data_IF_045413166867
#
_entry.id   IF_045413166867
#
_cell.length_a   1.000
_cell.length_b   1.000
_cell.length_c   1.000
_cell.angle_alpha   90.00
_cell.angle_beta   90.00
_cell.angle_gamma   90.00
#
_symmetry.space_group_name_H-M   'P 1'
#
loop_
_entity.id
_entity.type
_entity.pdbx_description
1 polymer ?
#
# COMPACT_ATOMS: atom_id res chain seq x y z
N UNK A 1 -29.22 3.59 -9.28
CA UNK A 1 -29.89 3.84 -8.15
C UNK A 1 -30.85 3.50 -6.93
N UNK A 2 -32.50 3.15 -7.71
CA UNK A 2 -33.67 2.36 -6.67
C UNK A 2 -33.14 1.17 -6.45
N UNK A 3 -32.29 0.21 -7.24
CA UNK A 3 -32.26 -1.02 -6.76
C UNK A 3 -31.17 -0.89 -5.71
N UNK A 4 -30.38 -0.55 -5.87
CA UNK A 4 -29.39 0.19 -4.53
C UNK A 4 -30.26 0.37 -3.25
N UNK A 5 -30.59 1.62 -3.21
CA UNK A 5 -31.96 1.81 -2.10
C UNK A 5 -32.76 0.42 -1.31
N UNK A 6 -33.47 0.17 -2.79
CA UNK A 6 -34.01 -1.67 -2.13
C UNK A 6 -33.15 -2.65 -1.47
N UNK A 7 -31.90 -2.86 -1.97
CA UNK A 7 -30.64 -3.71 -1.11
C UNK A 7 -30.02 -2.90 0.15
N UNK A 8 -30.33 -1.83 -0.19
CA UNK A 8 -29.53 -1.23 1.24
C UNK A 8 -30.65 -0.84 2.59
N UNK A 9 -32.49 -0.71 2.13
CA UNK A 9 -33.06 -1.01 2.97
C UNK A 9 -32.79 -2.02 3.65
N UNK A 10 -32.76 -3.56 3.01
CA UNK A 10 -33.06 -4.78 3.27
C UNK A 10 -31.43 -4.96 4.25
N UNK A 11 -30.60 -4.27 4.79
CA UNK A 11 -29.65 -4.16 4.99
C UNK A 11 -27.76 -4.55 4.42
N UNK A 12 -28.73 -4.54 3.08
CA UNK A 12 -27.27 -5.38 2.54
C UNK A 12 -25.58 -4.71 2.26
N UNK A 13 -24.89 -4.99 2.69
CA UNK A 13 -24.13 -3.97 2.95
C UNK A 13 -22.95 -3.23 1.60
N UNK A 14 -23.79 -3.93 0.82
CA UNK A 14 -22.43 -3.39 -0.48
C UNK A 14 -23.62 -2.69 -1.09
N UNK A 15 -24.63 -2.60 -0.93
CA UNK A 15 -25.50 -1.16 -1.64
C UNK A 15 -25.54 -0.21 -0.63
N UNK A 16 -25.55 -0.74 0.78
CA UNK A 16 -25.14 0.50 1.90
C UNK A 16 -24.02 1.27 1.56
N UNK A 17 -22.77 0.12 1.20
CA UNK A 17 -21.14 1.27 0.96
C UNK A 17 -21.59 2.12 -0.41
N UNK A 18 -22.11 1.24 -1.38
CA UNK A 18 -22.43 1.99 -2.68
C UNK A 18 -23.22 3.21 -2.65
N UNK A 19 -24.02 2.76 -2.04
CA UNK A 19 -25.07 4.52 -1.57
C UNK A 19 -24.29 5.54 -0.51
N UNK A 20 -23.36 5.13 -0.01
CA UNK A 20 -22.86 5.95 0.65
C UNK A 20 -21.90 6.82 0.23
N UNK A 21 -20.98 6.00 -0.43
CA UNK A 21 -19.76 6.58 -1.07
C UNK A 21 -20.35 7.64 -2.39
N UNK A 22 -21.41 7.01 -2.58
CA UNK A 22 -22.18 7.83 -4.17
C UNK A 22 -22.96 9.27 -3.54
N UNK A 23 -23.25 9.60 -2.33
CA UNK A 23 -23.46 10.32 -1.47
C UNK A 23 -22.36 11.65 -0.89
N UNK A 24 -21.11 10.75 -0.50
CA UNK A 24 -20.26 11.52 -0.19
C UNK A 24 -19.58 12.12 -1.73
N UNK A 25 -19.61 11.84 -2.58
CA UNK A 25 -18.73 12.31 -3.71
C UNK A 25 -19.92 12.58 -4.89
N UNK A 26 -21.23 12.20 -4.80
CA UNK A 26 -22.11 13.37 -6.08
C UNK A 26 -22.26 12.35 -7.01
N UNK A 27 -22.04 11.13 -6.35
CA UNK A 27 -21.96 9.53 -7.48
C UNK A 27 -22.92 9.54 -8.41
N UNK A 28 -23.62 8.73 -9.41
CA UNK A 28 -24.84 8.20 -9.57
C UNK A 28 -26.10 9.05 -9.93
N UNK A 29 -25.68 10.29 -10.26
CA UNK A 29 -26.91 10.99 -10.35
C UNK A 29 -27.19 11.77 -8.68
N UNK A 30 -26.74 11.23 -8.06
CA UNK A 30 -27.01 11.43 -6.31
C UNK A 30 -26.36 12.99 -6.13
N UNK A 31 -27.30 14.29 -5.29
CA UNK A 31 -26.51 15.38 -4.83
C UNK A 31 -25.45 14.43 -3.84
N UNK A 32 -24.36 15.64 -3.58
CA UNK A 32 -23.50 15.40 -2.39
C UNK A 32 -23.78 15.70 -1.09
N UNK A 33 -24.45 14.74 -0.26
CA UNK A 33 -24.49 14.98 0.90
C UNK A 33 -24.00 13.91 2.13
N UNK A 34 -23.06 14.62 2.62
CA UNK A 34 -21.83 14.09 3.45
C UNK A 34 -22.58 13.57 4.58
N UNK A 35 -23.17 14.23 5.31
CA UNK A 35 -23.77 13.41 6.15
C UNK A 35 -24.93 12.07 5.91
N UNK A 36 -26.07 12.54 4.83
CA UNK A 36 -26.37 11.33 4.24
C UNK A 36 -25.39 9.78 4.29
N UNK A 37 -24.38 9.89 3.58
CA UNK A 37 -23.48 9.27 3.09
C UNK A 37 -22.49 8.69 4.07
N UNK A 38 -22.03 9.30 4.98
CA UNK A 38 -21.89 8.83 6.31
C UNK A 38 -22.73 7.99 7.46
N UNK A 39 -23.65 8.04 7.21
CA UNK A 39 -24.86 7.25 7.93
C UNK A 39 -24.95 6.26 6.71
N UNK A 40 -24.68 5.83 6.00
CA UNK A 40 -24.95 5.06 5.29
C UNK A 40 -24.13 3.96 4.93
N UNK A 41 -22.68 4.58 5.57
CA UNK A 41 -20.86 3.65 5.22
C UNK A 41 -21.20 2.92 6.99
N UNK A 42 -21.67 4.37 8.13
CA UNK A 42 -21.98 3.35 9.58
C UNK A 42 -22.86 2.53 9.56
N UNK A 43 -24.12 2.42 8.77
CA UNK A 43 -25.16 0.70 8.56
C UNK A 43 -24.09 0.07 7.57
N UNK A 44 -23.30 0.11 6.52
CA UNK A 44 -22.73 -0.46 5.98
C UNK A 44 -21.82 -1.12 6.87
N UNK A 45 -20.52 -0.81 7.66
CA UNK A 45 -20.08 -0.90 8.45
C UNK A 45 -20.45 -1.79 9.68
N UNK A 46 -21.59 -1.60 10.39
CA UNK A 46 -22.78 -2.32 11.31
C UNK A 46 -22.72 -3.74 10.44
N UNK A 47 -22.94 -3.97 9.66
CA UNK A 47 -23.84 -4.86 8.33
C UNK A 47 -22.34 -5.62 8.08
N UNK A 48 -21.26 -5.24 8.00
CA UNK A 48 -19.89 -5.73 7.45
C UNK A 48 -19.92 -7.16 7.51
N UNK A 49 -19.37 -7.88 6.50
CA UNK A 49 -19.13 -9.49 6.13
C UNK A 49 -17.59 -9.37 5.27
N UNK A 50 -17.14 -10.74 5.62
CA UNK A 50 -15.80 -11.02 4.86
C UNK A 50 -15.72 -11.01 3.30
N UNK A 51 -16.96 -10.46 3.13
CA UNK A 51 -17.20 -9.98 1.45
C UNK A 51 -17.31 -8.70 1.21
N UNK A 52 -17.62 -7.82 2.05
CA UNK A 52 -18.21 -6.75 2.43
C UNK A 52 -17.44 -6.19 3.57
N UNK A 53 -16.30 -5.87 3.39
CA UNK A 53 -15.26 -5.01 4.62
C UNK A 53 -15.25 -3.82 4.48
N UNK A 54 -15.28 -2.74 2.93
CA UNK A 54 -14.85 -2.23 2.33
C UNK A 54 -15.36 -0.28 3.24
N UNK A 55 -16.82 -0.55 3.82
CA UNK A 55 -17.13 0.13 4.39
C UNK A 55 -16.71 0.95 6.00
N UNK A 56 -15.75 -0.20 6.90
CA UNK A 56 -14.94 -0.30 7.62
C UNK A 56 -13.51 0.29 7.40
N UNK A 57 -13.13 0.15 6.42
CA UNK A 57 -11.97 0.65 5.81
C UNK A 57 -12.13 2.03 5.03
N UNK A 58 -13.23 2.63 4.50
CA UNK A 58 -13.48 3.97 4.20
C UNK A 58 -14.05 4.91 5.72
N UNK A 59 -14.61 4.46 6.52
CA UNK A 59 -15.12 5.19 8.01
C UNK A 59 -13.77 5.52 8.61
N UNK A 60 -12.75 4.66 8.19
CA UNK A 60 -11.87 4.69 8.96
C UNK A 60 -11.14 6.09 8.56
N UNK A 61 -10.86 5.89 7.35
CA UNK A 61 -10.00 7.04 6.28
C UNK A 61 -10.78 8.46 6.48
N UNK A 62 -12.41 8.48 6.99
CA UNK A 62 -13.15 9.78 6.96
C UNK A 62 -12.46 9.47 8.40
N UNK A 63 -12.55 9.08 9.57
CA UNK A 63 -12.26 9.42 11.01
C UNK A 63 -10.51 9.93 11.02
N UNK A 64 -10.25 9.70 10.35
CA UNK A 64 -7.88 9.95 9.88
C UNK A 64 -8.71 11.39 9.94
N UNK A 65 -8.89 11.87 8.41
CA UNK A 65 -9.23 13.17 7.62
C UNK A 65 -10.18 14.49 8.35
N UNK A 66 -11.25 13.56 9.24
CA UNK A 66 -13.12 14.44 9.31
C UNK A 66 -13.04 14.83 8.23
N UNK A 67 -14.72 14.99 8.78
CA UNK A 67 -15.23 15.99 7.75
C UNK A 67 -16.12 17.28 8.52
N UNK A 68 -15.63 18.24 8.12
CA UNK A 68 -16.57 20.04 8.60
C UNK A 68 -17.99 19.77 9.07
N UNK A 69 -17.90 20.18 10.18
CA UNK A 69 -19.53 19.33 10.68
C UNK A 69 -20.11 18.47 10.68
N UNK A 70 -19.53 17.22 10.46
CA UNK A 70 -20.61 16.16 9.60
C UNK A 70 -19.62 15.27 10.65
N UNK A 71 -18.08 14.93 10.80
CA UNK A 71 -17.57 13.93 11.00
C UNK A 71 -16.52 14.35 11.87
N UNK A 72 -15.49 14.09 13.29
CA UNK A 72 -14.63 14.70 13.98
C UNK A 72 -13.66 13.95 13.48
N UNK A 73 -12.58 14.54 13.65
CA UNK A 73 -10.87 13.42 13.81
C UNK A 73 -11.02 12.60 14.70
N UNK A 74 -10.83 11.29 14.76
CA UNK A 74 -10.76 10.16 15.81
C UNK A 74 -9.75 9.35 15.32
N UNK A 75 -8.60 9.18 15.15
CA UNK A 75 -7.90 8.67 15.25
C UNK A 75 -7.30 7.05 15.61
N UNK A 76 -8.11 7.00 17.01
CA UNK A 76 -7.74 5.94 17.80
C UNK A 76 -9.27 4.92 17.47
N UNK A 77 -10.26 5.39 17.06
CA UNK A 77 -11.57 4.87 16.16
C UNK A 77 -11.01 4.73 15.10
N UNK A 78 -10.41 5.13 13.99
CA UNK A 78 -10.07 4.64 12.79
C UNK A 78 -9.01 3.39 13.06
N UNK A 79 -7.89 3.42 13.42
CA UNK A 79 -7.27 1.90 13.88
C UNK A 79 -8.40 0.87 14.38
N UNK A 80 -9.23 0.95 15.53
CA UNK A 80 -10.02 0.05 15.47
C UNK A 80 -10.96 -0.45 14.50
N UNK A 81 -11.52 0.49 13.49
CA UNK A 81 -12.29 0.12 12.21
C UNK A 81 -11.12 -0.61 11.50
N UNK A 82 -10.18 -0.23 10.93
CA UNK A 82 -9.03 -0.52 10.43
C UNK A 82 -9.08 -2.65 10.81
N UNK A 83 -8.81 -2.46 12.39
CA UNK A 83 -8.76 -3.98 12.81
C UNK A 83 -9.93 -4.71 12.53
N UNK A 84 -10.72 -4.27 12.84
CA UNK A 84 -12.09 -4.98 12.13
C UNK A 84 -12.11 -5.26 10.88
N UNK A 85 -11.76 -4.42 10.10
CA UNK A 85 -11.45 -5.11 8.55
C UNK A 85 -10.52 -5.96 8.26
N UNK A 86 -9.15 -5.77 9.11
CA UNK A 86 -8.17 -6.85 8.96
C UNK A 86 -8.45 -8.33 9.33
N UNK A 87 -9.59 -8.30 10.47
CA UNK A 87 -10.18 -9.65 10.65
C UNK A 87 -11.45 -10.91 9.70
N UNK A 88 -11.96 -9.08 9.19
CA UNK A 88 -12.54 -9.96 7.45
C UNK A 88 -11.50 -10.16 6.66
N UNK A 89 -10.48 -9.79 6.36
CA UNK A 89 -9.30 -10.68 5.96
C UNK A 89 -9.05 -8.96 4.33
N UNK A 90 -9.41 -7.88 5.15
CA UNK A 90 -8.94 -6.94 4.41
C UNK A 90 -7.80 -6.08 3.81
N UNK A 91 -6.91 -6.44 2.78
CA UNK A 91 -5.44 -6.08 2.68
C UNK A 91 -5.35 -4.79 2.55
N UNK A 92 -6.16 -3.63 2.32
CA UNK A 92 -5.33 -2.25 2.29
C UNK A 92 -5.92 -1.59 3.56
N UNK A 93 -6.73 -2.55 4.58
CA UNK A 93 -6.64 -2.05 5.86
C UNK A 93 -5.09 -2.52 6.40
N UNK A 94 -4.99 -3.67 6.32
CA UNK A 94 -4.09 -4.59 6.79
C UNK A 94 -2.77 -3.39 6.50
N UNK A 95 -2.38 -3.34 5.55
CA UNK A 95 -1.74 -2.17 4.75
C UNK A 95 -1.26 -1.08 5.54
N UNK A 96 -2.37 0.03 5.58
CA UNK A 96 -2.56 1.15 6.50
C UNK A 96 -2.11 0.74 7.63
N UNK A 97 -2.35 -0.15 9.04
CA UNK A 97 -2.22 -0.01 9.55
C UNK A 97 -1.09 -0.95 9.80
N UNK A 98 -0.21 -1.64 9.15
CA UNK A 98 1.46 -1.62 8.95
C UNK A 98 1.90 -0.22 9.16
N UNK A 99 1.78 0.89 8.25
CA UNK A 99 1.99 1.84 7.82
C UNK A 99 1.77 2.58 9.34
N UNK A 100 0.81 2.78 9.80
CA UNK A 100 0.48 3.32 11.40
C UNK A 100 1.62 3.05 12.36
N UNK A 101 1.77 1.20 12.42
CA UNK A 101 2.93 1.06 13.55
C UNK A 101 4.38 1.21 12.96
N UNK A 102 4.74 1.53 11.62
CA UNK A 102 5.80 1.69 10.97
C UNK A 102 6.75 3.17 11.50
N UNK A 103 5.42 3.94 11.48
CA UNK A 103 5.54 5.30 11.67
C UNK A 103 5.35 5.65 13.07
N UNK A 104 4.26 5.35 13.81
CA UNK A 104 4.33 5.30 15.05
C UNK A 104 2.63 6.67 15.14
N UNK A 105 1.66 6.27 13.65
CA UNK A 105 0.61 7.25 13.45
C UNK A 105 -0.73 6.74 13.85
N UNK A 106 -1.35 7.99 13.92
CA UNK A 106 -2.89 7.67 14.39
C UNK A 106 -2.99 6.67 16.10
N UNK A 107 -2.08 7.47 16.34
CA UNK A 107 -1.99 6.64 18.23
C UNK A 107 -1.63 5.18 18.74
N UNK A 108 -1.40 4.57 17.28
CA UNK A 108 -0.53 3.58 17.18
C UNK A 108 1.05 3.51 17.90
N UNK A 109 1.31 2.52 18.78
CA UNK A 109 2.72 2.99 18.88
C UNK A 109 3.96 2.51 18.07
N UNK A 110 4.82 3.05 17.87
CA UNK A 110 5.76 2.61 16.69
C UNK A 110 6.22 1.21 17.60
N UNK A 111 5.95 0.41 16.39
CA UNK A 111 6.13 -1.05 16.54
C UNK A 111 6.31 -2.02 15.20
N UNK A 112 8.14 -2.22 15.20
CA UNK A 112 8.34 -3.19 13.77
C UNK A 112 7.95 -4.41 13.60
N UNK A 113 7.59 -4.97 14.65
CA UNK A 113 6.76 -6.43 14.64
C UNK A 113 5.55 -6.56 14.56
N UNK A 114 4.83 -5.52 14.78
CA UNK A 114 3.33 -5.30 14.19
C UNK A 114 2.77 -4.69 13.38
N UNK A 115 4.02 -4.10 12.48
CA UNK A 115 4.37 -3.64 10.88
C UNK A 115 4.58 -4.58 10.29
N UNK A 116 5.33 -5.25 10.43
CA UNK A 116 5.72 -6.50 9.67
C UNK A 116 4.62 -7.19 9.57
N UNK A 117 3.95 -7.63 10.56
CA UNK A 117 2.85 -8.74 10.79
C UNK A 117 1.58 -8.02 9.40
N UNK A 118 1.18 -7.01 9.84
CA UNK A 118 0.24 -6.29 9.27
C UNK A 118 0.67 -6.21 7.21
N UNK A 119 1.80 -5.97 7.55
CA UNK A 119 2.40 -6.03 5.77
C UNK A 119 2.39 -7.34 5.22
N UNK A 120 2.68 -8.60 6.13
CA UNK A 120 2.62 -10.01 5.87
C UNK A 120 0.63 -10.19 4.85
N UNK A 121 0.07 -9.70 6.20
CA UNK A 121 -1.24 -10.01 6.07
C UNK A 121 -1.80 -9.24 4.60
N UNK A 122 -1.51 -8.30 4.33
CA UNK A 122 -1.62 -7.71 3.04
C UNK A 122 -0.79 -8.31 2.26
N UNK A 123 0.04 -8.11 2.18
CA UNK A 123 1.43 -9.31 0.89
C UNK A 123 1.09 -10.50 0.64
N UNK A 124 0.14 -11.35 1.55
CA UNK A 124 -0.49 -12.75 0.65
C UNK A 124 -1.27 -12.69 -0.01
N UNK A 125 -2.35 -11.76 0.25
CA UNK A 125 -3.28 -11.05 -0.99
C UNK A 125 -2.57 -10.49 -2.39
N UNK A 126 -1.43 -10.32 -2.61
CA UNK A 126 -1.11 -9.49 -3.23
C UNK A 126 -0.72 -8.37 -3.33
N UNK A 127 -1.40 -7.83 -2.10
CA UNK A 127 -1.41 -5.97 -2.09
C UNK A 127 0.01 -5.61 -1.89
N UNK A 128 0.27 -5.24 -3.73
CA UNK A 128 1.74 -4.40 -4.09
C UNK A 128 2.62 -3.71 -3.38
N UNK A 129 1.94 -2.17 -2.75
CA UNK A 129 2.26 -1.55 -1.40
C UNK A 129 2.72 -2.14 -0.41
N UNK A 130 2.35 -3.28 0.21
CA UNK A 130 2.91 -4.13 1.10
C UNK A 130 3.65 -5.26 0.59
N UNK A 131 3.79 -5.64 -0.70
CA UNK A 131 5.11 -6.35 -0.83
C UNK A 131 6.25 -5.67 -0.83
N UNK A 132 6.06 -4.40 -1.49
CA UNK A 132 6.78 -3.35 -1.55
C UNK A 132 7.37 -2.66 -0.29
N UNK A 133 6.92 -2.61 1.03
CA UNK A 133 7.24 -2.22 2.15
C UNK A 133 8.14 -3.42 2.63
N UNK A 134 7.51 -4.87 2.66
CA UNK A 134 8.25 -6.19 3.15
C UNK A 134 9.63 -5.75 2.63
N UNK A 135 9.78 -5.24 1.19
CA UNK A 135 11.67 -5.31 0.41
C UNK A 135 12.20 -4.47 1.35
N UNK A 136 11.34 -3.50 2.29
CA UNK A 136 12.88 -2.75 2.79
C UNK A 136 12.80 -3.30 3.81
N UNK A 137 11.89 -3.84 5.00
CA UNK A 137 12.48 -4.44 5.87
C UNK A 137 13.09 -5.82 5.95
N UNK A 138 13.31 -6.65 4.62
CA UNK A 138 13.97 -7.43 4.52
C UNK A 138 15.55 -7.35 4.19
N UNK A 139 15.93 -6.03 3.86
CA UNK A 139 17.20 -5.30 3.32
C UNK A 139 17.62 -4.81 4.52
N UNK A 140 17.04 -4.44 5.38
CA UNK A 140 17.50 -4.06 6.91
C UNK A 140 17.63 -4.68 7.93
N UNK A 141 16.37 -5.53 7.95
CA UNK A 141 16.11 -7.00 9.09
C UNK A 141 15.90 -6.39 10.15
N UNK A 142 15.25 -7.39 11.08
CA UNK A 142 15.53 -6.69 12.67
C UNK A 142 15.32 -7.48 13.41
N UNK A 143 16.55 -7.04 14.72
CA UNK A 143 16.63 -7.86 15.21
C UNK A 143 16.04 -8.69 16.50
N UNK A 144 15.77 -10.01 16.63
CA UNK A 144 14.85 -11.13 17.17
C UNK A 144 13.66 -11.09 16.24
N UNK A 145 13.39 -10.56 15.63
CA UNK A 145 12.13 -10.44 14.62
C UNK A 145 12.28 -10.77 13.43
N UNK A 146 13.05 -10.26 12.12
CA UNK A 146 13.33 -10.56 10.75
C UNK A 146 14.61 -10.68 10.74
N UNK A 147 14.83 -11.62 10.11
CA UNK A 147 16.33 -12.00 10.00
C UNK A 147 16.91 -11.07 8.37
N UNK A 148 17.85 -10.53 7.94
CA UNK A 148 18.00 -9.86 6.86
C UNK A 148 18.14 -10.72 5.69
N UNK A 149 17.71 -10.45 4.75
CA UNK A 149 17.53 -11.62 3.46
C UNK A 149 17.73 -10.22 2.27
N UNK A 150 18.31 -10.57 1.37
CA UNK A 150 18.78 -9.74 0.18
C UNK A 150 17.78 -10.42 -0.84
N UNK A 151 17.97 -12.13 -0.81
CA UNK A 151 16.59 -12.57 -2.11
C UNK A 151 15.56 -12.35 -1.25
N UNK A 152 14.98 -12.14 0.09
CA UNK A 152 13.64 -12.34 0.24
C UNK A 152 12.95 -10.86 -0.09
N UNK A 153 14.31 -9.90 -0.23
CA UNK A 153 14.01 -8.26 -0.55
C UNK A 153 13.82 -8.20 -1.91
N UNK A 154 14.44 -9.27 -2.70
CA UNK A 154 14.37 -8.97 -4.15
C UNK A 154 12.92 -9.43 -4.41
N UNK A 155 12.52 -11.01 -3.90
CA UNK A 155 11.54 -11.45 -4.39
C UNK A 155 10.29 -10.86 -4.03
N UNK A 156 10.14 -10.15 -2.94
CA UNK A 156 9.24 -8.95 -2.10
C UNK A 156 9.27 -7.91 -3.26
N UNK A 157 10.39 -7.67 -3.59
CA UNK A 157 10.27 -6.19 -4.91
C UNK A 157 9.33 -6.45 -6.02
N UNK A 158 10.38 -8.12 -6.54
CA UNK A 158 9.59 -8.25 -7.77
C UNK A 158 8.25 -8.68 -7.77
N UNK A 159 7.71 -9.32 -6.78
CA UNK A 159 6.15 -9.77 -6.55
C UNK A 159 5.15 -8.40 -6.83
N UNK A 160 5.41 -7.01 -6.47
CA UNK A 160 5.14 -6.21 -6.35
C UNK A 160 5.08 -5.01 -7.51
N UNK A 161 6.55 -5.34 -7.88
CA UNK A 161 7.02 -4.47 -9.60
C UNK A 161 5.91 -6.07 -10.76
N UNK A 162 5.79 -6.80 -10.54
CA UNK A 162 4.64 -7.55 -11.56
C UNK A 162 3.57 -7.30 -11.69
N UNK A 163 2.97 -6.23 -10.40
CA UNK A 163 1.80 -5.87 -10.47
C UNK A 163 1.88 -4.72 -11.20
N UNK A 164 3.11 -3.66 -12.03
CA UNK A 164 2.90 -2.70 -12.44
C UNK A 164 3.73 -1.54 -11.35
N UNK A 165 3.80 -1.62 -9.76
CA UNK A 165 4.37 -0.80 -8.79
C UNK A 165 5.65 -0.66 -9.21
N UNK A 166 5.80 0.88 -9.94
CA UNK A 166 6.63 1.70 -10.55
C UNK A 166 8.11 1.72 -9.76
N UNK A 167 7.70 2.19 -8.40
CA UNK A 167 8.61 2.10 -7.55
C UNK A 167 9.18 0.59 -7.47
N UNK A 168 8.86 -0.61 -7.39
CA UNK A 168 9.24 -1.69 -7.29
C UNK A 168 9.56 -1.88 -8.55
N UNK A 169 9.45 -1.48 -9.54
CA UNK A 169 10.30 -1.93 -10.92
C UNK A 169 11.55 -1.32 -11.31
N UNK A 170 11.54 0.00 -10.39
CA UNK A 170 13.06 0.29 -10.04
C UNK A 170 13.64 0.05 -9.63
N UNK A 171 13.32 -0.58 -8.35
CA UNK A 171 13.93 -1.79 -7.38
C UNK A 171 14.32 -2.73 -7.88
N UNK A 172 13.60 -3.47 -8.69
CA UNK A 172 14.34 -4.44 -9.09
C UNK A 172 15.53 -4.26 -10.05
N UNK A 173 15.03 -3.48 -11.00
CA UNK A 173 16.14 -2.64 -12.34
C UNK A 173 17.42 -2.79 -10.61
N UNK A 174 17.82 -1.98 -9.97
CA UNK A 174 18.64 -1.45 -9.09
C UNK A 174 19.13 -2.82 -8.75
N UNK A 175 18.66 -3.77 -8.52
CA UNK A 175 18.89 -4.94 -7.63
C UNK A 175 19.49 -5.96 -8.84
N UNK A 176 19.09 -6.58 -9.97
CA UNK A 176 19.69 -7.10 -10.64
C UNK A 176 20.81 -6.04 -11.31
N UNK A 177 20.91 -4.77 -11.34
CA UNK A 177 22.29 -4.00 -11.87
C UNK A 177 23.33 -4.20 -11.03
N UNK A 178 22.99 -4.50 -9.82
CA UNK A 178 23.94 -4.75 -8.27
C UNK A 178 24.39 -6.07 -8.73
N UNK A 179 23.37 -6.85 -8.54
CA UNK A 179 23.19 -7.88 -8.18
C UNK A 179 22.66 -8.48 -6.60
N UNK A 180 21.99 -7.59 -6.01
CA UNK A 180 21.57 -7.91 -5.01
C UNK A 180 20.25 -8.76 -4.95
N UNK A 181 20.41 -9.73 -3.94
CA UNK A 181 19.53 -11.01 -3.86
C UNK A 181 19.07 -11.84 -5.27
N UNK A 182 19.74 -11.21 -5.96
CA UNK A 182 19.87 -12.04 -7.54
C UNK A 182 20.63 -11.87 -8.21
N UNK A 183 20.82 -13.22 -9.06
CA UNK A 183 22.41 -12.32 -10.36
C UNK A 183 22.61 -11.45 -10.68
N UNK A 184 23.65 -10.74 -10.75
CA UNK A 184 23.65 -9.69 -11.79
C UNK A 184 23.33 -9.82 -13.19
N UNK A 185 22.54 -8.48 -14.04
CA UNK A 185 21.67 -8.41 -14.97
C UNK A 185 21.71 -7.77 -15.34
N UNK A 186 22.18 -7.17 -16.86
CA UNK A 186 22.32 -5.66 -17.20
C UNK A 186 21.04 -5.69 -18.24
N UNK A 187 20.39 -7.02 -18.65
CA UNK A 187 19.39 -7.11 -19.71
C UNK A 187 18.62 -6.74 -18.89
N UNK A 188 18.27 -7.41 -17.91
CA UNK A 188 16.83 -7.74 -16.78
C UNK A 188 16.84 -6.66 -16.39
N UNK A 189 17.85 -5.71 -15.90
CA UNK A 189 17.85 -4.48 -15.53
C UNK A 189 17.43 -3.47 -16.27
N UNK A 190 17.55 -3.54 -17.41
CA UNK A 190 17.41 -2.67 -18.31
C UNK A 190 15.64 -2.89 -18.85
N UNK A 191 15.44 -3.97 -18.69
CA UNK A 191 13.85 -4.23 -18.88
C UNK A 191 12.69 -3.96 -17.60
N UNK A 192 13.62 -3.71 -16.70
CA UNK A 192 12.92 -3.40 -15.18
C UNK A 192 12.51 -1.94 -15.27
N UNK A 193 14.16 -1.23 -15.72
CA UNK A 193 13.92 0.44 -15.65
C UNK A 193 12.85 1.11 -16.75
N UNK A 194 12.42 0.08 -18.15
CA UNK A 194 12.05 0.89 -18.84
C UNK A 194 10.62 0.27 -18.60
N UNK A 195 9.78 -0.78 -17.99
CA UNK A 195 8.46 -0.59 -17.28
C UNK A 195 8.67 0.54 -15.67
N UNK A 196 9.73 0.53 -15.04
CA UNK A 196 9.35 1.50 -14.57
C UNK A 196 9.36 2.83 -14.89
N UNK A 197 9.55 3.20 -16.42
CA UNK A 197 9.80 4.60 -17.09
C UNK A 197 8.48 4.49 -17.17
N UNK A 198 7.35 3.76 -18.23
CA UNK A 198 6.16 3.25 -18.52
C UNK A 198 4.94 3.24 -17.56
N UNK A 199 5.32 3.08 -16.40
CA UNK A 199 4.39 3.67 -15.13
C UNK A 199 5.08 4.62 -14.45
N UNK A 200 5.68 5.52 -14.78
CA UNK A 200 5.98 7.32 -14.30
C UNK A 200 6.96 7.04 -13.37
N UNK A 201 7.62 6.42 -13.11
CA UNK A 201 8.86 6.89 -12.17
C UNK A 201 10.12 7.02 -13.23
N UNK A 202 10.63 8.32 -12.99
CA UNK A 202 11.44 9.15 -13.59
C UNK A 202 12.38 8.85 -13.36
N UNK A 203 13.32 8.31 -12.38
CA UNK A 203 14.64 8.03 -11.89
C UNK A 203 15.39 7.14 -12.81
N UNK A 204 14.32 5.99 -13.16
CA UNK A 204 14.76 4.76 -14.16
C UNK A 204 15.20 5.61 -15.59
N UNK A 205 14.65 6.41 -16.23
CA UNK A 205 14.92 6.91 -17.43
C UNK A 205 16.63 7.43 -17.15
N UNK A 206 17.05 8.29 -15.89
CA UNK A 206 18.32 8.55 -15.96
C UNK A 206 19.00 7.38 -15.83
N UNK A 207 18.84 6.27 -14.83
CA UNK A 207 19.52 5.06 -15.04
C UNK A 207 19.79 4.79 -16.71
N UNK A 208 18.64 3.91 -17.33
CA UNK A 208 18.26 3.92 -18.69
C UNK A 208 19.37 4.54 -19.35
N UNK A 209 19.88 5.67 -19.30
CA UNK A 209 20.67 6.74 -20.14
C UNK A 209 21.83 5.84 -19.93
N UNK A 210 22.28 6.13 -18.60
CA UNK A 210 23.86 5.48 -17.86
C UNK A 210 23.80 4.46 -18.36
N UNK A 211 23.22 3.18 -18.41
CA UNK A 211 23.37 1.59 -18.57
C UNK A 211 23.49 2.05 -20.53
N UNK A 212 22.87 2.80 -21.29
CA UNK A 212 23.07 2.79 -22.42
C UNK A 212 24.49 3.33 -22.99
N UNK A 213 25.19 3.98 -22.24
CA UNK A 213 26.17 4.94 -22.06
C UNK A 213 27.37 4.12 -21.69
N UNK A 214 27.30 2.96 -21.22
CA UNK A 214 28.28 1.92 -20.66
C UNK A 214 28.67 0.97 -21.52
N UNK A 215 28.13 0.93 -23.05
CA UNK A 215 28.63 0.01 -23.52
C UNK A 215 30.64 -0.19 -24.26
N UNK A 216 30.85 0.83 -23.14
CA UNK A 216 32.62 0.69 -23.24
C UNK A 216 33.38 1.28 -22.18
N UNK A 217 33.31 1.02 -20.62
CA UNK A 217 34.78 0.87 -20.49
C UNK A 217 34.95 -0.18 -18.72
N UNK A 218 35.51 -0.56 -18.10
CA UNK A 218 35.47 -1.62 -17.36
C UNK A 218 35.69 -0.49 -15.85
N UNK A 219 34.82 -1.14 -14.85
CA UNK A 219 34.06 -1.25 -13.43
C UNK A 219 35.45 -0.15 -12.85
N UNK A 220 35.17 1.06 -12.65
CA UNK A 220 35.63 1.17 -10.99
C UNK A 220 34.80 1.54 -10.13
N UNK A 221 34.49 0.62 -9.11
CA UNK A 221 33.58 1.15 -8.38
C UNK A 221 33.59 2.30 -7.01
N UNK A 222 32.16 2.99 -6.78
CA UNK A 222 31.56 4.41 -6.32
C UNK A 222 30.34 3.62 -6.02
N UNK A 223 30.27 3.54 -4.72
CA UNK A 223 28.65 3.56 -3.79
C UNK A 223 28.25 4.51 -4.09
N UNK A 224 27.24 5.10 -4.71
CA UNK A 224 26.48 6.20 -4.72
C UNK A 224 25.35 5.84 -3.28
N UNK A 225 25.41 7.06 -2.24
CA UNK A 225 25.00 6.86 -1.63
C UNK A 225 23.26 7.59 -1.35
N UNK A 226 23.48 7.69 -2.18
CA UNK A 226 21.38 8.60 -2.65
C UNK A 226 20.27 7.68 -2.52
N UNK A 227 20.69 6.15 -2.62
CA UNK A 227 19.80 5.13 -2.48
C UNK A 227 19.35 4.90 -0.94
N UNK A 228 20.11 5.23 -0.25
CA UNK A 228 19.60 4.98 1.53
C UNK A 228 18.29 6.02 1.65
N UNK A 229 17.90 7.19 1.04
CA UNK A 229 17.11 8.21 1.42
C UNK A 229 15.56 7.50 1.31
N UNK A 230 15.77 6.11 1.11
CA UNK A 230 13.91 5.81 0.73
C UNK A 230 14.14 4.66 1.51
N UNK A 231 14.93 4.53 2.81
CA UNK A 231 14.98 3.22 3.72
C UNK A 231 14.09 3.77 4.88
N UNK A 232 13.49 3.14 5.46
CA UNK A 232 12.68 3.51 6.66
C UNK A 232 13.52 3.92 7.41
N UNK A 233 14.17 4.95 8.64
CA UNK A 233 14.94 5.57 9.78
C UNK A 233 14.32 4.48 10.73
N UNK A 234 14.74 3.82 10.87
CA UNK A 234 14.62 3.02 11.97
C UNK A 234 14.98 3.57 13.37
#
# INVERSE_FOLDING_TARGET
VQFYKMAASRKHPGAQYRLGTAELNGELGLKRLAREGVKWLKRSAENATPEFPHALHELALLHEKGIYNVLFVDNEYSCELLAQAVEMGYAPSAYKLGVNYEYGRMGCPQDSGLSIHMYNIAAQQNHKEACFALTSWYLVGVPGILPQSDTEAYLWAKRAAEQGLAKAEYACGYFCENGIGTPRDLGEAKGWYQRAVEHGDNRASSRLNTLSGYTAKPVGIAADAESAKYLPQA
#
